data_IF_112889656047
#
_entry.id   IF_112889656047
#
_cell.length_a   1.000
_cell.length_b   1.000
_cell.length_c   1.000
_cell.angle_alpha   90.00
_cell.angle_beta   90.00
_cell.angle_gamma   90.00
#
_symmetry.space_group_name_H-M   'P 1'
#
loop_
_entity.id
_entity.type
_entity.pdbx_description
1 polymer ?
#
# COMPACT_ATOMS: atom_id res chain seq x y z
N UNK A 1 -11.47 16.29 -8.92
CA UNK A 1 -10.27 16.24 -8.31
C UNK A 1 -9.35 15.44 -9.35
N UNK A 2 -7.71 15.84 -9.47
CA UNK A 2 -7.42 15.19 -10.59
C UNK A 2 -6.37 14.05 -10.22
N UNK A 3 -6.87 12.98 -10.99
CA UNK A 3 -6.38 11.25 -10.70
C UNK A 3 -5.24 11.58 -11.67
N UNK A 4 -4.88 12.24 -12.34
CA UNK A 4 -3.79 12.26 -13.08
C UNK A 4 -2.34 12.74 -11.93
N UNK A 5 -2.92 13.40 -11.08
CA UNK A 5 -1.59 13.62 -10.05
C UNK A 5 -1.43 12.85 -9.19
N UNK A 6 -2.11 11.46 -9.05
CA UNK A 6 -2.15 10.54 -7.99
C UNK A 6 -1.18 9.27 -8.76
N UNK A 7 -0.75 9.13 -7.37
CA UNK A 7 0.17 7.88 -7.49
C UNK A 7 -0.45 6.89 -7.16
N UNK A 8 -1.51 6.63 -6.54
CA UNK A 8 -2.24 5.62 -5.87
C UNK A 8 -2.95 5.02 -6.95
N UNK A 9 -2.56 3.35 -6.51
CA UNK A 9 -3.14 2.60 -7.46
C UNK A 9 -4.60 1.98 -7.08
N UNK A 10 -4.54 2.22 -5.51
CA UNK A 10 -5.85 1.11 -5.03
C UNK A 10 -6.03 2.11 -3.90
N UNK A 11 -7.09 1.72 -3.28
CA UNK A 11 -7.51 2.54 -1.85
C UNK A 11 -8.52 2.30 -1.61
N UNK A 12 -8.72 1.94 0.03
CA UNK A 12 -10.23 1.26 0.76
C UNK A 12 -9.80 1.30 2.04
N UNK A 13 -11.08 1.21 3.03
CA UNK A 13 -10.87 1.24 4.42
C UNK A 13 -11.28 -0.58 4.82
N UNK A 14 -10.09 -1.29 5.67
CA UNK A 14 -10.59 -2.43 5.86
C UNK A 14 -10.92 -2.29 7.45
N UNK A 15 -11.98 -3.51 7.24
CA UNK A 15 -12.21 -3.85 8.82
C UNK A 15 -11.66 -5.13 9.43
N UNK A 16 -10.41 -5.26 10.21
CA UNK A 16 -9.69 -6.36 10.58
C UNK A 16 -10.95 -7.45 11.16
N UNK A 17 -10.94 -8.60 10.98
CA UNK A 17 -11.95 -9.77 11.54
C UNK A 17 -10.76 -10.88 12.43
N UNK A 18 -9.89 -10.78 11.77
CA UNK A 18 -8.90 -11.60 12.91
C UNK A 18 -7.07 -11.37 12.52
N UNK A 19 -6.81 -11.71 13.57
CA UNK A 19 -4.72 -11.48 13.47
C UNK A 19 -4.03 -12.60 14.44
N UNK A 20 -3.49 -13.23 13.65
CA UNK A 20 -2.89 -14.69 13.55
C UNK A 20 -3.64 -15.74 13.87
N UNK A 21 -4.57 -16.04 13.66
CA UNK A 21 -5.69 -17.01 13.54
C UNK A 21 -5.11 -18.25 13.74
N UNK A 22 -3.74 -18.30 12.55
CA UNK A 22 -3.56 -19.93 12.53
C UNK A 22 -2.19 -19.59 13.37
N UNK A 23 -1.57 -18.44 14.48
CA UNK A 23 -0.34 -18.56 15.83
C UNK A 23 0.38 -17.42 14.95
N UNK A 24 1.05 -17.39 15.73
CA UNK A 24 1.69 -15.70 15.70
C UNK A 24 3.57 -16.94 15.20
N UNK A 25 4.13 -16.63 14.49
CA UNK A 25 5.05 -17.21 13.91
C UNK A 25 6.77 -16.50 14.22
N UNK A 26 6.35 -15.21 14.46
CA UNK A 26 7.48 -14.62 14.34
C UNK A 26 7.07 -13.68 15.50
N UNK A 27 8.14 -12.89 16.42
CA UNK A 27 7.78 -11.84 17.50
C UNK A 27 7.30 -10.69 17.57
N UNK A 28 7.79 -9.91 16.01
CA UNK A 28 7.09 -8.63 15.64
C UNK A 28 6.39 -8.88 14.43
N UNK A 29 6.07 -9.91 14.24
CA UNK A 29 5.26 -9.73 12.92
C UNK A 29 3.94 -10.72 13.53
N UNK A 30 2.99 -10.03 12.89
CA UNK A 30 1.94 -10.82 12.92
C UNK A 30 0.53 -10.75 11.64
N UNK A 31 -0.22 -11.35 11.27
CA UNK A 31 -0.90 -11.54 10.21
C UNK A 31 -2.11 -11.38 10.33
N UNK A 32 -3.09 -10.00 9.60
CA UNK A 32 -4.27 -9.96 9.75
C UNK A 32 -4.79 -10.29 8.78
N UNK A 33 -6.32 -10.43 9.24
CA UNK A 33 -7.34 -10.38 7.89
C UNK A 33 -8.37 -10.05 7.86
N UNK A 34 -8.56 -9.13 6.90
CA UNK A 34 -9.42 -7.65 6.82
C UNK A 34 -10.42 -7.76 5.48
N UNK A 35 -11.54 -7.18 5.71
CA UNK A 35 -12.42 -7.14 4.50
C UNK A 35 -12.93 -5.74 4.04
N UNK A 36 -12.74 -5.28 2.93
CA UNK A 36 -13.06 -4.48 2.75
C UNK A 36 -14.45 -3.49 2.71
N UNK A 37 -14.27 -2.04 2.93
CA UNK A 37 -15.63 -1.19 3.00
C UNK A 37 -16.43 -1.72 1.85
N UNK A 38 -15.83 -0.48 0.63
CA UNK A 38 -16.67 -0.10 -0.33
C UNK A 38 -16.04 -0.88 -1.87
N UNK A 39 -15.65 -2.30 -1.40
CA UNK A 39 -15.41 -3.07 -2.53
C UNK A 39 -15.72 -4.51 -2.36
N UNK A 40 -15.62 -4.91 -1.17
CA UNK A 40 -16.13 -6.47 -1.22
C UNK A 40 -14.90 -7.27 -1.38
N UNK A 41 -13.63 -6.80 -0.55
CA UNK A 41 -12.21 -7.61 -1.15
C UNK A 41 -11.76 -8.05 -0.05
N UNK A 42 -11.27 -9.02 0.29
CA UNK A 42 -9.98 -9.43 1.29
C UNK A 42 -8.73 -9.33 0.96
N UNK A 43 -8.26 -9.53 2.23
CA UNK A 43 -6.74 -8.82 2.51
C UNK A 43 -6.29 -9.69 3.63
N UNK A 44 -5.17 -9.89 3.55
CA UNK A 44 -4.39 -10.59 4.45
C UNK A 44 -2.86 -10.37 4.36
N UNK A 45 -2.66 -9.77 5.39
CA UNK A 45 -0.89 -8.83 5.78
C UNK A 45 -0.29 -8.57 6.71
N UNK A 46 1.13 -9.00 6.13
CA UNK A 46 1.92 -9.28 7.60
C UNK A 46 2.17 -8.38 7.82
N UNK A 47 2.30 -7.52 8.76
CA UNK A 47 2.76 -5.74 9.45
C UNK A 47 3.54 -6.28 10.64
N UNK A 48 4.49 -5.19 10.87
CA UNK A 48 4.95 -5.09 12.36
C UNK A 48 3.69 -4.69 13.54
N UNK A 49 3.19 -5.59 14.04
CA UNK A 49 2.95 -5.00 15.51
C UNK A 49 2.88 -4.28 16.46
N UNK A 50 4.56 -4.43 16.57
CA UNK A 50 4.85 -2.90 17.01
C UNK A 50 5.04 -1.88 17.05
N UNK A 51 5.18 -1.66 15.44
CA UNK A 51 5.09 -0.35 15.05
C UNK A 51 4.05 0.18 14.28
N UNK A 52 2.70 -0.83 14.16
CA UNK A 52 1.74 0.23 13.62
C UNK A 52 0.74 -1.31 14.48
N UNK A 53 0.27 -1.18 15.71
CA UNK A 53 -0.65 -2.25 16.76
C UNK A 53 -2.07 -2.20 16.28
N UNK A 54 -2.53 -3.32 16.17
CA UNK A 54 -3.83 -2.91 15.65
C UNK A 54 -4.64 -4.53 16.11
N UNK A 55 -5.78 -4.73 16.31
CA UNK A 55 -6.56 -5.73 17.00
C UNK A 55 -7.74 -5.61 16.17
N UNK A 56 -8.27 -7.04 16.67
CA UNK A 56 -9.39 -7.50 15.51
C UNK A 56 -10.22 -6.51 15.80
N UNK A 57 -11.79 -6.19 14.72
CA UNK A 57 -12.71 -5.17 14.84
C UNK A 57 -12.37 -3.74 14.84
N UNK A 58 -11.00 -3.61 14.71
CA UNK A 58 -10.35 -1.80 13.97
C UNK A 58 -10.98 -1.87 12.47
N UNK A 59 -10.83 -0.56 12.21
CA UNK A 59 -10.61 -0.45 10.64
C UNK A 59 -9.24 0.17 10.86
N UNK A 60 -8.68 0.46 8.92
CA UNK A 60 -7.97 1.27 9.15
C UNK A 60 -8.02 1.55 7.90
N UNK A 61 -7.32 2.96 7.35
CA UNK A 61 -7.02 3.14 5.41
C UNK A 61 -6.17 2.41 5.17
N UNK A 62 -6.27 1.65 3.75
CA UNK A 62 -5.04 1.23 3.12
C UNK A 62 -4.87 1.58 2.14
N UNK A 63 -3.88 2.24 1.63
CA UNK A 63 -3.13 2.64 0.09
C UNK A 63 -2.53 2.09 -0.37
N UNK A 64 -2.51 1.36 -1.91
CA UNK A 64 -1.28 0.84 -2.17
C UNK A 64 -0.88 2.24 -3.81
N UNK A 65 0.65 2.10 -3.83
CA UNK A 65 0.84 3.20 -4.71
C UNK A 65 2.16 2.99 -5.38
N UNK A 66 2.41 3.52 -6.48
CA UNK A 66 3.25 3.34 -7.28
C UNK A 66 4.33 4.15 -7.01
N UNK A 67 4.33 4.94 -6.32
CA UNK A 67 5.20 5.84 -5.58
C UNK A 67 4.91 6.76 -4.51
N UNK A 68 6.12 7.14 -3.89
CA UNK A 68 5.75 8.09 -2.60
C UNK A 68 5.42 9.10 -3.16
N UNK A 69 5.98 9.88 -4.11
CA UNK A 69 5.72 11.51 -4.35
C UNK A 69 3.95 12.00 -4.47
N UNK A 70 3.78 13.07 -3.69
CA UNK A 70 2.62 13.51 -3.99
C UNK A 70 2.25 14.08 -5.20
N UNK A 71 1.61 13.53 -6.03
CA UNK A 71 1.21 14.20 -7.08
C UNK A 71 2.11 14.28 -8.24
N UNK A 72 1.58 14.05 -9.63
CA UNK A 72 2.47 14.49 -10.89
C UNK A 72 3.18 15.40 -11.03
N UNK A 73 4.62 15.30 -11.09
CA UNK A 73 5.61 16.37 -11.33
C UNK A 73 5.50 17.21 -12.47
N UNK A 74 5.87 18.25 -12.12
CA UNK A 74 5.60 19.23 -13.65
C UNK A 74 6.11 18.84 -14.89
N UNK A 75 5.13 18.96 -16.06
CA UNK A 75 5.31 18.62 -17.25
C UNK A 75 7.01 19.13 -17.77
N UNK A 76 7.58 20.51 -17.24
CA UNK A 76 8.73 20.88 -18.12
C UNK A 76 9.54 20.46 -16.99
N UNK A 77 9.68 19.82 -15.81
CA UNK A 77 10.94 19.43 -15.26
C UNK A 77 11.92 18.17 -16.12
N UNK A 78 12.83 18.94 -15.98
CA UNK A 78 14.10 17.70 -16.43
C UNK A 78 14.83 16.61 -15.29
N UNK A 79 15.84 15.84 -15.93
CA UNK A 79 15.93 14.81 -15.23
C UNK A 79 17.22 15.62 -14.04
N UNK A 80 17.51 16.51 -14.25
CA UNK A 80 18.93 17.64 -13.06
C UNK A 80 17.76 17.93 -12.15
N UNK A 81 16.88 18.35 -12.84
CA UNK A 81 15.76 19.05 -11.14
C UNK A 81 14.97 17.97 -10.61
N UNK A 82 14.66 16.61 -11.78
CA UNK A 82 14.45 15.76 -10.52
C UNK A 82 15.07 15.09 -8.96
N UNK A 83 16.31 15.07 -9.29
CA UNK A 83 17.30 14.41 -8.52
C UNK A 83 17.29 15.87 -7.45
N UNK A 84 17.16 17.41 -7.94
CA UNK A 84 17.06 18.08 -6.50
C UNK A 84 15.86 18.22 -5.93
N UNK A 85 15.00 17.44 -6.38
CA UNK A 85 13.99 17.34 -6.03
C UNK A 85 13.55 16.47 -4.95
N UNK A 86 14.31 15.31 -5.56
CA UNK A 86 14.44 14.10 -4.02
C UNK A 86 15.43 14.46 -2.62
N UNK A 87 16.14 15.21 -3.14
CA UNK A 87 16.83 15.91 -1.96
C UNK A 87 16.24 16.98 -1.45
N UNK A 88 15.44 17.67 -1.88
CA UNK A 88 14.59 18.72 -1.19
C UNK A 88 13.33 17.94 -0.30
N UNK A 89 13.09 16.85 -1.27
CA UNK A 89 12.04 16.05 0.26
C UNK A 89 12.57 15.46 1.83
N UNK A 90 13.99 15.64 1.70
CA UNK A 90 14.25 15.73 2.96
C UNK A 90 14.95 16.82 3.32
N UNK A 91 14.69 18.33 3.20
CA UNK A 91 14.83 19.40 3.88
C UNK A 91 14.21 19.20 5.74
N UNK A 92 14.89 19.27 6.27
CA UNK A 92 14.93 19.69 7.59
C UNK A 92 13.66 20.81 7.88
N UNK A 93 13.45 22.09 6.91
CA UNK A 93 12.07 22.96 7.34
C UNK A 93 11.58 22.47 6.86
N UNK A 94 11.11 21.43 5.87
CA UNK A 94 9.68 21.34 5.54
C UNK A 94 9.04 21.91 4.51
N UNK A 95 10.11 22.50 3.72
CA UNK A 95 9.29 23.05 2.87
C UNK A 95 9.20 22.67 1.61
N UNK A 96 10.32 21.37 1.85
CA UNK A 96 10.83 21.06 0.25
C UNK A 96 9.06 19.81 0.10
N UNK A 97 9.32 19.08 -1.17
CA UNK A 97 8.10 18.74 -1.18
C UNK A 97 7.88 17.36 -0.15
N UNK A 98 6.37 17.38 0.52
CA UNK A 98 6.30 16.33 1.30
C UNK A 98 5.34 15.03 0.23
N UNK A 99 5.74 13.76 0.52
CA UNK A 99 5.87 12.25 0.14
C UNK A 99 4.38 11.95 0.85
N UNK A 100 3.60 10.74 0.30
CA UNK A 100 2.26 10.23 0.67
C UNK A 100 2.31 10.14 1.85
N UNK A 101 4.01 9.75 2.49
CA UNK A 101 3.97 8.76 3.58
C UNK A 101 3.59 9.47 4.78
N UNK A 102 3.32 11.03 4.42
CA UNK A 102 3.28 11.96 5.52
C UNK A 102 2.21 11.68 6.12
N UNK A 103 0.88 10.94 5.31
CA UNK A 103 -0.71 11.48 5.83
C UNK A 103 -0.52 9.78 6.03
N UNK A 104 0.53 9.11 6.51
CA UNK A 104 0.06 7.66 6.92
C UNK A 104 0.98 7.20 8.31
N UNK A 105 0.75 6.33 9.04
CA UNK A 105 1.43 5.79 10.08
C UNK A 105 2.33 4.68 9.55
N UNK A 106 2.11 3.93 8.54
CA UNK A 106 3.00 2.88 8.50
C UNK A 106 2.98 2.55 6.88
N UNK A 107 4.30 2.45 6.31
CA UNK A 107 4.47 2.82 5.16
C UNK A 107 5.73 1.21 4.59
N UNK A 108 5.31 0.62 3.91
CA UNK A 108 6.42 -0.73 3.32
C UNK A 108 6.35 -0.77 1.70
N UNK A 109 7.67 -1.24 1.33
CA UNK A 109 7.98 -0.74 0.09
C UNK A 109 7.91 -2.62 -0.40
N UNK A 110 7.62 -2.83 -1.31
CA UNK A 110 7.80 -4.21 -1.84
C UNK A 110 7.52 -4.53 -3.49
N UNK A 111 7.25 -4.90 -3.98
CA UNK A 111 6.81 -5.97 -5.47
C UNK A 111 5.48 -6.87 -5.45
N UNK A 112 4.86 -6.13 -6.50
CA UNK A 112 4.19 -7.65 -6.96
C UNK A 112 4.61 -8.59 -7.67
N UNK A 113 4.62 -9.74 -6.83
CA UNK A 113 4.87 -10.94 -7.43
C UNK A 113 4.21 -12.24 -8.43
N UNK A 114 3.03 -12.37 -7.73
CA UNK A 114 1.62 -12.99 -8.54
C UNK A 114 0.54 -12.37 -8.94
N UNK A 115 -0.11 -12.63 -9.71
CA UNK A 115 -1.88 -13.07 -9.76
C UNK A 115 -2.01 -14.05 -10.02
N UNK A 116 -3.04 -14.52 -9.27
CA UNK A 116 -3.87 -15.65 -9.78
C UNK A 116 -5.38 -15.75 -10.00
N UNK A 117 -6.24 -16.53 -10.47
CA UNK A 117 -7.50 -16.46 -10.69
C UNK A 117 -7.89 -15.78 -11.91
N UNK A 118 -6.88 -16.36 -13.20
CA UNK A 118 -7.28 -15.65 -14.58
C UNK A 118 -8.26 -15.94 -14.97
N UNK A 119 -8.84 -17.03 -15.04
CA UNK A 119 -10.25 -17.17 -15.62
C UNK A 119 -11.24 -16.58 -15.26
N UNK A 120 -11.68 -16.32 -14.12
CA UNK A 120 -12.39 -15.41 -12.75
C UNK A 120 -12.40 -13.90 -13.40
N UNK A 121 -13.15 -13.33 -12.82
CA UNK A 121 -13.65 -12.38 -12.63
C UNK A 121 -12.80 -11.60 -11.23
N UNK A 122 -12.75 -12.92 -10.41
CA UNK A 122 -11.95 -12.50 -8.98
C UNK A 122 -10.84 -12.70 -9.02
N UNK A 123 -9.95 -12.49 -8.49
CA UNK A 123 -8.30 -12.63 -8.68
C UNK A 123 -7.63 -12.07 -7.81
N UNK A 124 -6.40 -12.36 -7.14
CA UNK A 124 -5.90 -12.50 -5.76
C UNK A 124 -4.46 -12.00 -6.43
N UNK A 125 -3.99 -10.65 -6.21
CA UNK A 125 -2.50 -10.24 -6.26
C UNK A 125 -1.81 -10.26 -5.03
N UNK A 126 -0.43 -10.68 -5.04
CA UNK A 126 0.35 -11.15 -4.22
C UNK A 126 1.66 -10.36 -4.20
N UNK A 127 1.91 -9.80 -3.32
CA UNK A 127 2.70 -8.81 -3.19
C UNK A 127 3.54 -8.95 -1.96
N UNK A 128 5.46 -9.00 -1.77
CA UNK A 128 5.98 -8.85 -0.92
C UNK A 128 6.45 -7.84 -0.09
N UNK A 129 7.03 -7.22 1.01
CA UNK A 129 6.97 -6.13 1.26
C UNK A 129 8.58 -6.62 2.34
N UNK A 130 9.45 -6.72 1.73
CA UNK A 130 11.03 -7.30 2.00
C UNK A 130 10.71 -8.79 3.24
N UNK A 131 9.98 -9.55 2.43
CA UNK A 131 9.63 -10.65 3.04
C UNK A 131 8.01 -11.11 3.53
N UNK A 132 7.33 -9.26 4.22
CA UNK A 132 6.41 -9.71 4.73
C UNK A 132 5.49 -9.82 3.45
N UNK A 133 4.48 -10.57 3.57
CA UNK A 133 3.49 -11.01 2.50
C UNK A 133 2.05 -10.56 2.65
N UNK A 134 1.79 -10.12 1.22
CA UNK A 134 0.24 -9.27 1.29
C UNK A 134 -0.08 -10.27 0.27
N UNK A 135 -1.85 -10.54 0.36
CA UNK A 135 -2.23 -11.05 -0.71
C UNK A 135 -4.04 -10.38 -0.71
N UNK A 136 -4.53 -9.42 -1.88
CA UNK A 136 -5.68 -8.78 -1.69
C UNK A 136 -6.39 -10.02 -3.12
N UNK A 137 -7.60 -10.00 -2.31
CA UNK A 137 -8.89 -10.63 -3.49
C UNK A 137 -10.02 -9.84 -3.85
N UNK A 138 -9.98 -9.75 -4.75
CA UNK A 138 -11.36 -9.40 -4.98
C UNK A 138 -11.72 -9.26 -6.41
N UNK A 139 -12.55 -8.39 -7.14
CA UNK A 139 -12.79 -8.16 -8.63
C UNK A 139 -11.50 -7.50 -9.33
N UNK A 140 -11.37 -8.07 -10.26
CA UNK A 140 -10.08 -7.31 -11.31
C UNK A 140 -10.21 -6.31 -11.97
N UNK A 141 -11.43 -5.40 -11.29
CA UNK A 141 -12.20 -4.26 -12.08
C UNK A 141 -11.48 -2.82 -11.34
N UNK A 142 -11.24 -3.66 -10.05
CA UNK A 142 -10.73 -2.84 -9.23
C UNK A 142 -9.22 -3.07 -8.66
N UNK A 143 -8.56 -3.89 -9.43
CA UNK A 143 -7.35 -4.04 -9.48
C UNK A 143 -6.77 -3.91 -10.57
N UNK A 144 -7.09 -3.07 -11.95
CA UNK A 144 -6.39 -2.99 -12.81
C UNK A 144 -4.92 -2.28 -13.29
N UNK A 145 -5.00 -1.12 -11.84
CA UNK A 145 -3.99 -0.38 -11.82
C UNK A 145 -2.42 -1.01 -10.96
N UNK A 146 -2.51 -2.39 -10.50
CA UNK A 146 -1.84 -3.37 -9.94
C UNK A 146 -0.92 -4.28 -10.91
N UNK A 147 0.28 -3.92 -11.37
CA UNK A 147 0.94 -4.48 -12.15
C UNK A 147 1.59 -5.51 -11.76
N UNK A 148 1.91 -6.79 -11.98
CA UNK A 148 2.68 -7.66 -11.68
C UNK A 148 4.23 -7.03 -12.37
N UNK A 149 4.89 -7.41 -11.27
CA UNK A 149 6.64 -7.35 -11.19
C UNK A 149 6.90 -5.69 -11.05
N UNK A 150 5.72 -4.67 -10.59
CA UNK A 150 5.65 -3.29 -10.95
C UNK A 150 6.56 -3.61 -9.01
N UNK A 151 7.20 -2.15 -8.57
CA UNK A 151 7.26 -2.00 -7.14
C UNK A 151 6.00 -1.59 -7.08
N UNK A 152 5.95 -1.57 -5.73
CA UNK A 152 4.90 -0.88 -4.88
C UNK A 152 5.13 -0.44 -3.54
N UNK A 153 4.10 0.82 -2.86
CA UNK A 153 4.27 1.29 -1.81
C UNK A 153 2.93 0.42 -0.76
N UNK A 154 2.75 0.32 0.22
CA UNK A 154 1.72 -0.24 1.16
C UNK A 154 1.41 0.98 1.95
N UNK A 155 0.77 1.64 2.29
CA UNK A 155 0.37 2.59 3.27
C UNK A 155 -0.79 2.52 4.02
N UNK A 156 -0.33 2.87 5.25
CA UNK A 156 -1.64 2.14 6.41
C UNK A 156 -1.92 3.52 7.18
N UNK A 157 -2.70 3.68 7.97
CA UNK A 157 -3.68 4.82 8.64
C UNK A 157 -4.96 4.50 9.00
N UNK A 158 -4.67 4.38 10.61
CA UNK A 158 -5.90 4.16 11.83
C UNK A 158 -6.81 5.19 11.43
#
# INVERSE_FOLDING_TARGET
>A
MSSAASNIVFDDIFSISEIDKEGKKFDRVSRLYAHSKNYDMELTLDYNIELFPLQPGQSFALALASSLARGAPPANVDVAEEEDKERDVWRPDGKGRRGLEEDYDYVMYGKVYKFDGGASEVVTAYASFGGLLMSLTGSFRHMTSIVLGDPIYILLRK
#
